data_IF_616489477987
#
_entry.id   IF_616489477987
#
_cell.length_a   1.000
_cell.length_b   1.000
_cell.length_c   1.000
_cell.angle_alpha   90.00
_cell.angle_beta   90.00
_cell.angle_gamma   90.00
#
_symmetry.space_group_name_H-M   'P 1'
#
loop_
_entity.id
_entity.type
_entity.pdbx_description
1 polymer ?
#
# COMPACT_ATOMS: atom_id res chain seq x y z
N UNK A 1 4.85 -21.44 1.12
CA UNK A 1 3.38 -20.30 0.77
C UNK A 1 4.28 -20.01 -0.46
N UNK A 2 4.16 -20.55 -2.04
CA UNK A 2 5.46 -19.31 -3.05
C UNK A 2 4.22 -18.21 -3.01
N UNK A 3 4.74 -16.49 -2.39
CA UNK A 3 3.84 -15.33 -3.07
C UNK A 3 3.88 -15.81 -4.69
N UNK A 4 2.59 -15.98 -5.15
CA UNK A 4 2.78 -15.60 -6.77
C UNK A 4 3.45 -14.33 -7.27
N UNK A 5 4.38 -14.68 -8.14
CA UNK A 5 5.53 -13.54 -9.13
C UNK A 5 4.36 -13.01 -10.10
N UNK A 6 3.62 -11.66 -9.96
CA UNK A 6 3.06 -11.12 -10.89
C UNK A 6 3.81 -10.75 -11.82
N UNK A 7 3.85 -10.59 -13.30
CA UNK A 7 4.21 -10.10 -14.15
C UNK A 7 4.49 -8.87 -14.49
N UNK A 8 5.32 -8.10 -14.68
CA UNK A 8 5.79 -6.80 -15.36
C UNK A 8 4.73 -5.93 -15.59
N UNK A 9 3.26 -6.45 -16.55
CA UNK A 9 2.57 -5.60 -16.94
C UNK A 9 1.53 -5.45 -16.05
N UNK A 10 1.22 -6.90 -15.46
CA UNK A 10 0.11 -6.96 -13.98
C UNK A 10 0.51 -6.06 -13.22
N UNK A 11 2.01 -5.92 -12.71
CA UNK A 11 2.84 -4.87 -11.70
C UNK A 11 2.37 -3.69 -11.91
N UNK A 12 1.73 -3.15 -12.97
CA UNK A 12 1.34 -1.95 -13.00
C UNK A 12 0.24 -1.06 -12.63
N UNK A 13 -0.36 -1.42 -11.65
CA UNK A 13 -1.58 -0.24 -11.62
C UNK A 13 -1.88 1.16 -11.73
N UNK A 14 -2.51 1.05 -12.34
CA UNK A 14 -2.55 3.33 -12.07
C UNK A 14 -2.26 4.03 -11.30
N UNK A 15 -1.45 4.94 -12.15
CA UNK A 15 -1.47 5.82 -10.86
C UNK A 15 -2.19 6.41 -9.96
N UNK A 16 -1.84 5.69 -8.41
CA UNK A 16 -2.74 6.27 -7.21
C UNK A 16 -2.64 7.58 -6.92
N UNK A 17 -3.50 9.01 -6.65
CA UNK A 17 -3.26 9.58 -5.91
C UNK A 17 -3.68 10.02 -4.56
N UNK A 18 -3.18 10.71 -3.95
CA UNK A 18 -3.99 10.52 -2.54
C UNK A 18 -3.76 11.55 -1.95
N UNK A 19 -5.05 12.31 -1.61
CA UNK A 19 -4.56 13.56 -1.09
C UNK A 19 -4.82 13.58 0.82
N UNK A 20 -3.39 14.28 1.03
CA UNK A 20 -3.28 14.12 2.43
C UNK A 20 -3.13 15.37 3.56
N UNK A 21 -3.80 15.70 4.25
CA UNK A 21 -3.60 16.85 5.27
C UNK A 21 -1.96 17.03 5.51
N UNK A 22 -1.78 18.26 5.95
CA UNK A 22 -0.60 18.72 6.24
C UNK A 22 0.34 17.78 7.77
N UNK A 23 -1.18 17.29 8.61
CA UNK A 23 -0.70 16.55 9.57
C UNK A 23 -0.38 15.04 9.38
N UNK A 24 -1.28 14.80 8.49
CA UNK A 24 -1.38 13.04 7.83
C UNK A 24 0.53 12.83 7.18
N UNK A 25 0.36 13.99 6.04
CA UNK A 25 1.40 13.59 5.58
C UNK A 25 2.86 13.66 6.45
N UNK A 26 3.16 14.63 7.72
CA UNK A 26 3.74 14.56 8.18
C UNK A 26 3.98 13.35 8.85
N UNK A 27 2.97 12.38 9.11
CA UNK A 27 3.12 11.25 10.07
C UNK A 27 3.57 9.87 8.79
N UNK A 28 3.10 10.44 7.84
CA UNK A 28 3.51 9.23 6.82
C UNK A 28 5.00 9.15 6.45
N UNK A 29 5.51 10.69 6.35
CA UNK A 29 6.80 11.16 6.15
C UNK A 29 7.79 10.10 7.62
N UNK A 30 7.50 10.28 8.65
CA UNK A 30 8.13 10.05 9.73
C UNK A 30 8.53 8.70 9.66
N UNK A 31 7.10 7.92 9.57
CA UNK A 31 6.79 6.19 9.39
C UNK A 31 7.50 5.60 8.13
N UNK A 32 7.41 6.17 7.05
CA UNK A 32 8.58 6.18 6.28
C UNK A 32 10.13 6.17 6.61
N UNK A 33 10.69 7.01 7.07
CA UNK A 33 11.97 7.06 7.71
C UNK A 33 12.00 6.53 8.36
N UNK A 34 11.36 5.91 9.33
CA UNK A 34 11.65 4.88 11.05
C UNK A 34 11.50 3.20 9.83
N UNK A 35 10.63 3.17 9.69
CA UNK A 35 10.37 1.75 8.81
C UNK A 35 11.30 1.73 7.23
N UNK A 36 12.07 2.56 6.62
CA UNK A 36 13.06 2.67 6.11
C UNK A 36 11.99 2.17 4.89
N UNK A 37 10.62 2.62 4.67
CA UNK A 37 9.95 2.83 3.26
C UNK A 37 9.31 3.26 2.68
N UNK A 38 9.08 3.10 1.34
CA UNK A 38 8.50 4.23 0.69
C UNK A 38 7.21 4.79 0.91
N UNK A 39 7.31 6.17 0.69
CA UNK A 39 5.60 6.60 1.65
C UNK A 39 4.68 6.07 0.78
N UNK A 40 4.56 5.42 -0.68
CA UNK A 40 3.62 4.52 -1.56
C UNK A 40 3.59 3.60 -0.46
N UNK A 41 4.57 2.65 0.11
CA UNK A 41 4.26 1.33 0.42
C UNK A 41 3.72 1.25 2.00
N UNK A 42 3.96 2.88 2.64
CA UNK A 42 3.20 3.03 4.04
C UNK A 42 1.75 3.26 3.76
N UNK A 43 1.55 3.75 2.84
CA UNK A 43 -0.22 3.73 2.57
C UNK A 43 -0.19 2.67 2.09
N UNK A 44 -0.16 1.84 1.23
CA UNK A 44 -0.65 0.83 0.66
C UNK A 44 -0.86 -0.24 1.88
N UNK A 45 0.36 -0.60 2.81
CA UNK A 45 0.49 -1.46 3.90
C UNK A 45 -1.14 -0.84 5.27
N UNK A 46 -0.83 0.11 5.43
CA UNK A 46 -2.21 0.87 6.04
C UNK A 46 -3.69 0.13 5.60
N UNK A 47 -3.87 0.61 4.16
CA UNK A 47 -5.05 0.56 3.79
C UNK A 47 -5.32 -1.31 3.94
N UNK A 48 -4.08 -1.78 3.58
CA UNK A 48 -4.43 -3.43 3.59
C UNK A 48 -4.79 -3.79 4.87
N UNK A 49 -3.93 -3.19 5.98
CA UNK A 49 -4.55 -4.13 7.16
C UNK A 49 -5.85 -3.50 7.78
N UNK A 50 -6.19 -2.18 7.37
CA UNK A 50 -7.54 -1.98 7.72
C UNK A 50 -8.79 -2.59 6.81
N UNK A 51 -8.50 -2.99 4.91
CA UNK A 51 -9.15 -3.12 4.21
C UNK A 51 -8.89 -4.90 3.84
N UNK A 52 -8.20 -5.65 4.07
CA UNK A 52 -7.41 -6.51 3.49
C UNK A 52 -8.34 -7.60 3.90
N UNK A 53 -8.96 -7.66 5.07
CA UNK A 53 -9.58 -8.61 5.48
C UNK A 53 -11.18 -8.57 4.86
N UNK A 54 -11.59 -7.57 4.12
CA UNK A 54 -12.79 -7.72 3.22
C UNK A 54 -12.58 -7.98 1.97
N UNK A 55 -11.28 -7.97 1.32
CA UNK A 55 -11.34 -7.81 -0.01
C UNK A 55 -10.83 -9.29 -0.62
N UNK A 56 -10.63 -9.95 0.09
CA UNK A 56 -10.49 -11.61 -0.60
C UNK A 56 -11.34 -11.71 -1.78
N UNK A 57 -10.65 -12.08 -2.82
CA UNK A 57 -12.30 -12.68 -3.74
C UNK A 57 -12.72 -13.97 -3.11
N UNK A 58 -13.98 -14.45 -3.40
CA UNK A 58 -14.14 -15.90 -2.94
C UNK A 58 -13.18 -16.66 -4.15
N UNK A 59 -12.36 -17.83 -3.86
CA UNK A 59 -11.48 -18.67 -4.47
C UNK A 59 -12.49 -19.14 -5.02
N UNK A 60 -12.64 -19.21 -6.42
CA UNK A 60 -12.84 -20.11 -7.40
C UNK A 60 -11.87 -21.11 -7.67
#
# INVERSE_FOLDING_TARGET
MVRPKLSAAEKRSHPIFVLLRPRERRAVEKIARVEQKSKGAVLRDAFLEVHGARCRPPVR
#
